data_IF_347577324161
#
_entry.id   IF_347577324161
#
_cell.length_a   1.000
_cell.length_b   1.000
_cell.length_c   1.000
_cell.angle_alpha   90.00
_cell.angle_beta   90.00
_cell.angle_gamma   90.00
#
_symmetry.space_group_name_H-M   'P 1'
#
loop_
_entity.id
_entity.type
_entity.pdbx_description
1 polymer ?
#
# COMPACT_ATOMS: atom_id res chain seq x y z
N UNK A 1 -3.65 51.31 30.86
CA UNK A 1 -3.82 51.44 29.10
C UNK A 1 -2.87 50.90 28.35
N UNK A 2 -3.16 51.20 27.14
CA UNK A 2 -2.28 49.74 26.11
C UNK A 2 -0.95 49.51 26.10
N UNK A 3 -0.06 50.65 27.17
CA UNK A 3 1.31 50.36 27.49
C UNK A 3 1.48 49.40 28.51
N UNK A 4 0.84 49.92 29.80
CA UNK A 4 0.55 48.53 30.58
C UNK A 4 0.46 47.80 30.50
N UNK A 5 -0.53 47.27 29.34
CA UNK A 5 -0.66 45.77 28.93
C UNK A 5 -0.13 45.20 27.71
N UNK A 6 0.85 46.11 26.96
CA UNK A 6 1.79 45.87 26.19
C UNK A 6 2.92 45.36 27.29
N UNK A 7 3.54 46.23 28.32
CA UNK A 7 4.52 45.71 29.11
C UNK A 7 4.01 44.28 30.54
N UNK A 8 2.99 44.36 30.41
CA UNK A 8 2.97 43.02 31.14
C UNK A 8 2.55 41.79 30.58
N UNK A 9 2.54 42.14 29.26
CA UNK A 9 2.27 40.87 28.35
C UNK A 9 3.48 40.80 27.53
N UNK A 10 4.88 41.06 28.06
CA UNK A 10 6.23 40.97 27.58
C UNK A 10 6.08 41.21 26.04
N UNK A 11 5.21 42.17 25.75
CA UNK A 11 5.33 42.97 24.25
C UNK A 11 4.47 41.61 23.25
N UNK A 12 3.06 41.22 23.87
CA UNK A 12 2.47 39.81 23.24
C UNK A 12 3.34 39.06 22.83
N UNK A 13 4.54 38.58 23.39
CA UNK A 13 5.04 37.78 22.67
C UNK A 13 4.73 36.01 22.94
N UNK A 14 3.68 35.48 23.53
CA UNK A 14 3.51 34.42 23.83
C UNK A 14 2.29 34.48 22.47
N UNK A 15 1.13 35.09 22.50
CA UNK A 15 0.37 34.37 21.23
C UNK A 15 1.18 35.16 19.67
N UNK A 16 1.89 35.76 19.49
CA UNK A 16 2.98 36.35 18.46
C UNK A 16 3.94 35.15 18.10
N UNK A 17 4.87 35.17 19.33
CA UNK A 17 5.92 34.31 18.57
C UNK A 17 5.91 32.91 19.38
N UNK A 18 5.28 32.65 20.72
CA UNK A 18 5.80 31.30 21.50
C UNK A 18 4.43 30.76 20.13
N UNK A 19 3.18 30.68 21.12
CA UNK A 19 1.95 29.99 19.89
C UNK A 19 2.18 29.89 18.73
N UNK A 20 2.35 30.87 17.86
CA UNK A 20 3.01 30.82 16.35
C UNK A 20 3.82 29.48 16.08
N UNK A 21 5.31 30.08 16.46
CA UNK A 21 6.29 29.09 15.84
C UNK A 21 6.07 27.74 16.73
N UNK A 22 5.31 27.66 17.85
CA UNK A 22 5.21 25.89 18.11
C UNK A 22 3.97 25.26 17.55
N UNK A 23 2.48 26.35 17.29
CA UNK A 23 2.07 25.37 16.22
C UNK A 23 2.32 24.83 14.76
N UNK A 24 3.00 25.81 14.38
CA UNK A 24 3.82 25.67 13.06
C UNK A 24 4.86 24.43 13.10
N UNK A 25 5.63 23.95 13.80
CA UNK A 25 6.47 23.30 14.76
C UNK A 25 5.59 22.20 14.65
N UNK A 26 4.77 21.71 15.40
CA UNK A 26 3.48 20.52 15.95
C UNK A 26 2.64 20.43 14.39
N UNK A 27 2.20 21.39 13.78
CA UNK A 27 1.04 20.75 12.43
C UNK A 27 2.09 20.29 11.33
N UNK A 28 3.61 20.99 11.19
CA UNK A 28 4.13 20.23 10.45
C UNK A 28 4.52 18.50 10.41
N UNK A 29 5.46 18.39 11.74
CA UNK A 29 5.56 17.41 12.21
C UNK A 29 4.30 16.16 12.11
N UNK A 30 2.90 17.00 12.64
CA UNK A 30 1.89 15.86 12.81
C UNK A 30 1.47 15.39 11.62
N UNK A 31 1.66 16.69 10.42
CA UNK A 31 1.34 16.43 8.78
C UNK A 31 2.39 15.04 8.42
N UNK A 32 3.72 15.17 8.65
CA UNK A 32 4.69 14.70 8.44
C UNK A 32 4.64 13.21 8.92
N UNK A 33 4.26 13.28 10.36
CA UNK A 33 4.01 11.51 10.89
C UNK A 33 2.47 11.27 9.87
N UNK A 34 1.87 11.76 9.89
CA UNK A 34 0.02 10.88 9.32
C UNK A 34 0.31 10.63 8.19
N UNK A 35 0.94 11.22 7.38
CA UNK A 35 1.21 11.34 5.76
C UNK A 35 2.34 10.45 5.38
N UNK A 36 3.54 10.51 5.71
CA UNK A 36 4.27 9.39 5.60
C UNK A 36 4.02 8.12 6.46
N UNK A 37 4.24 8.04 7.27
CA UNK A 37 4.22 6.40 8.27
C UNK A 37 2.66 5.99 8.25
N UNK A 38 1.55 7.29 8.66
CA UNK A 38 -0.20 6.14 8.75
C UNK A 38 -0.30 6.06 7.29
N UNK A 39 -0.14 6.79 6.43
CA UNK A 39 -0.99 6.93 4.87
C UNK A 39 0.02 6.03 4.17
N UNK A 40 1.28 6.36 4.22
CA UNK A 40 2.39 5.93 3.06
C UNK A 40 2.56 4.30 3.04
N UNK A 41 3.12 4.35 4.65
CA UNK A 41 4.14 3.55 5.15
C UNK A 41 3.45 1.97 4.90
N UNK A 42 1.95 2.12 5.73
CA UNK A 42 1.25 1.31 6.59
C UNK A 42 0.27 0.77 5.15
N UNK A 43 0.32 2.09 4.20
CA UNK A 43 -0.75 1.13 3.08
C UNK A 43 -0.16 0.79 2.38
N UNK A 44 0.88 0.95 1.94
CA UNK A 44 2.04 0.12 1.18
C UNK A 44 2.19 -1.11 1.69
N UNK A 45 2.97 -1.28 2.64
CA UNK A 45 2.85 -2.61 3.22
C UNK A 45 1.86 -3.59 3.33
N UNK A 46 0.80 -2.63 4.11
CA UNK A 46 -0.40 -3.93 4.32
C UNK A 46 -0.97 -3.87 2.91
N UNK A 47 -2.63 -3.79 3.16
CA UNK A 47 -3.58 -3.64 1.80
C UNK A 47 -2.89 -4.11 0.91
N UNK A 48 -1.94 -2.38 0.02
CA UNK A 48 -2.23 -2.48 -1.09
C UNK A 48 -0.42 -3.82 -1.49
N UNK A 49 -0.05 -3.88 -0.83
CA UNK A 49 1.37 -4.29 -0.73
C UNK A 49 0.86 -6.33 -1.17
N UNK A 50 -0.14 -6.38 -0.35
CA UNK A 50 -0.27 -7.12 0.15
C UNK A 50 -1.50 -7.87 -1.63
N UNK A 51 -2.52 -7.12 -1.85
CA UNK A 51 -3.28 -7.28 -2.91
C UNK A 51 -2.11 -7.76 -4.41
N UNK A 52 -1.11 -6.51 -4.27
CA UNK A 52 -0.41 -6.87 -5.31
C UNK A 52 0.44 -7.71 -5.73
N UNK A 53 1.44 -8.39 -4.30
CA UNK A 53 1.62 -9.70 -4.12
C UNK A 53 0.57 -10.69 -4.84
N UNK A 54 -0.42 -10.77 -3.85
CA UNK A 54 -1.30 -11.49 -4.55
C UNK A 54 -2.10 -11.67 -5.72
N UNK A 55 -2.22 -10.71 -6.60
CA UNK A 55 -2.71 -10.40 -7.71
C UNK A 55 -1.04 -10.80 -9.18
N UNK A 56 -0.20 -10.48 -8.54
CA UNK A 56 0.83 -11.16 -8.99
C UNK A 56 1.51 -12.54 -9.22
N UNK A 57 1.09 -13.06 -8.20
CA UNK A 57 1.23 -14.53 -7.71
C UNK A 57 -0.05 -15.50 -8.70
N UNK A 58 -0.82 -14.62 -8.45
CA UNK A 58 -2.19 -15.09 -8.67
C UNK A 58 -1.78 -15.69 -10.85
N UNK A 59 -1.15 -14.36 -11.51
CA UNK A 59 -0.97 -14.01 -12.78
C UNK A 59 -0.12 -15.06 -13.10
N UNK A 60 1.18 -15.10 -12.04
CA UNK A 60 1.99 -15.76 -12.81
C UNK A 60 1.84 -17.51 -12.51
N UNK A 61 0.69 -17.78 -11.65
CA UNK A 61 0.53 -19.23 -11.58
C UNK A 61 -0.70 -19.58 -12.63
N UNK A 62 -1.48 -18.54 -13.05
CA UNK A 62 -2.28 -18.84 -14.13
C UNK A 62 -1.76 -18.69 -15.77
N UNK A 63 -0.79 -17.87 -15.41
CA UNK A 63 -0.06 -17.62 -16.86
C UNK A 63 0.97 -19.55 -17.16
N UNK A 64 1.31 -20.42 -16.20
CA UNK A 64 1.77 -21.75 -16.17
C UNK A 64 1.11 -22.54 -16.56
N UNK A 65 -0.80 -22.26 -16.48
CA UNK A 65 -1.88 -22.80 -16.59
C UNK A 65 -2.90 -22.37 -17.82
N UNK A 66 -2.05 -22.56 -19.28
CA UNK A 66 -2.55 -21.76 -20.54
C UNK A 66 -3.72 -21.71 -20.96
N UNK A 67 -4.72 -22.85 -20.23
CA UNK A 67 -6.42 -23.41 -20.03
C UNK A 67 -6.39 -23.99 -21.44
N UNK A 68 -5.76 -24.74 -21.64
CA UNK A 68 -5.82 -25.77 -23.26
C UNK A 68 -6.17 -27.49 -22.52
N UNK A 69 -7.21 -27.39 -21.07
CA UNK A 69 -7.61 -28.62 -20.57
C UNK A 69 -8.75 -29.66 -21.70
N UNK A 70 -8.74 -29.25 -22.71
CA UNK A 70 -9.52 -29.84 -23.74
C UNK A 70 -8.46 -30.39 -24.64
N UNK A 71 -7.51 -29.79 -25.20
CA UNK A 71 -6.27 -30.31 -25.55
C UNK A 71 -5.66 -31.49 -24.92
N UNK A 72 -5.24 -31.01 -23.44
CA UNK A 72 -4.27 -32.31 -22.60
C UNK A 72 -5.45 -33.26 -22.61
N UNK A 73 -6.85 -32.95 -22.57
CA UNK A 73 -7.58 -34.38 -22.06
C UNK A 73 -7.96 -35.28 -23.74
N UNK A 74 -7.78 -34.68 -24.87
CA UNK A 74 -7.97 -34.98 -25.90
C UNK A 74 -6.12 -35.86 -26.39
N UNK A 75 -5.04 -35.32 -26.25
CA UNK A 75 -3.73 -36.42 -25.90
C UNK A 75 -3.83 -37.01 -25.36
N UNK A 76 -4.17 -36.97 -23.77
CA UNK A 76 -4.51 -37.85 -23.16
C UNK A 76 -5.04 -39.70 -23.51
N UNK A 77 -6.45 -39.07 -24.00
CA UNK A 77 -7.29 -39.86 -24.73
C UNK A 77 -6.39 -40.86 -25.38
N UNK A 78 -5.91 -39.97 -26.52
CA UNK A 78 -5.57 -40.45 -27.71
C UNK A 78 -4.41 -41.62 -27.49
N UNK A 79 -3.57 -41.00 -26.80
CA UNK A 79 -2.13 -42.33 -25.85
C UNK A 79 -3.12 -43.42 -25.08
N UNK A 80 -3.73 -43.50 -24.81
CA UNK A 80 -4.61 -44.33 -23.61
C UNK A 80 -5.13 -45.44 -25.04
N UNK A 81 -5.55 -44.87 -26.47
CA UNK A 81 -6.07 -45.40 -27.54
C UNK A 81 -4.87 -46.34 -28.08
N UNK A 82 -3.74 -45.62 -28.45
CA UNK A 82 -2.25 -45.70 -28.92
C UNK A 82 -1.86 -47.16 -28.13
N UNK A 83 -2.03 -46.56 -27.00
CA UNK A 83 -1.77 -47.83 -25.69
C UNK A 83 -2.36 -49.10 -26.50
N UNK A 84 -3.69 -49.15 -25.99
CA UNK A 84 -4.66 -50.27 -26.49
C UNK A 84 -4.40 -50.80 -27.76
N UNK A 85 -4.38 -49.89 -29.03
CA UNK A 85 -4.20 -50.80 -29.74
C UNK A 85 -2.91 -51.26 -29.98
N UNK A 86 -1.92 -50.80 -29.73
CA UNK A 86 -0.34 -51.43 -29.76
C UNK A 86 0.06 -52.90 -28.48
N UNK A 87 -1.27 -52.93 -27.63
CA UNK A 87 -1.39 -54.17 -26.76
C UNK A 87 -1.83 -55.67 -27.36
N UNK A 88 -2.38 -55.40 -28.81
CA UNK A 88 -2.83 -56.18 -29.42
C UNK A 88 -2.04 -56.78 -30.99
#
# INVERSE_FOLDING_TARGET
GPFSNFATSLGYFNPLTHRFSVTNLLSAGQNIASHLIDLSWYKLLGPEGLANLQTTAAKAATTYHSGLIKAYLGSFALSILIILMSMH
#
